data_IF_971444026684
#
_entry.id   IF_971444026684
#
_cell.length_a   1.000
_cell.length_b   1.000
_cell.length_c   1.000
_cell.angle_alpha   90.00
_cell.angle_beta   90.00
_cell.angle_gamma   90.00
#
_symmetry.space_group_name_H-M   'P 1'
#
loop_
_entity.id
_entity.type
_entity.pdbx_description
1 polymer ?
#
# COMPACT_ATOMS: atom_id res chain seq x y z
N UNK A 1 -14.66 7.20 19.95
CA UNK A 1 -15.72 6.70 20.82
C UNK A 1 -16.64 5.53 19.81
N UNK A 2 -16.59 4.89 20.08
CA UNK A 2 -16.94 3.38 19.88
C UNK A 2 -17.96 2.81 20.82
N UNK A 3 -19.24 2.78 20.72
CA UNK A 3 -20.46 2.50 21.53
C UNK A 3 -21.69 1.63 20.57
N UNK A 4 -21.59 0.15 20.96
CA UNK A 4 -22.60 -0.60 21.02
C UNK A 4 -23.15 -0.82 19.24
N UNK A 5 -21.34 -0.79 18.51
CA UNK A 5 -21.00 -0.79 17.10
C UNK A 5 -21.23 -0.06 16.23
N UNK A 6 -21.44 1.11 16.94
CA UNK A 6 -21.83 2.68 16.20
C UNK A 6 -20.69 3.40 16.56
N UNK A 7 -19.59 3.47 15.21
CA UNK A 7 -18.80 4.67 15.34
C UNK A 7 -19.22 6.02 15.03
N UNK A 8 -18.54 7.39 15.69
CA UNK A 8 -18.50 8.40 15.77
C UNK A 8 -17.61 8.64 15.30
N UNK A 9 -18.05 9.82 14.05
CA UNK A 9 -16.81 10.80 13.29
C UNK A 9 -17.17 11.53 13.14
N UNK A 10 -16.36 12.44 13.02
CA UNK A 10 -15.82 13.98 11.78
C UNK A 10 -16.74 13.96 10.71
N UNK A 11 -17.34 15.14 10.55
CA UNK A 11 -18.03 15.09 8.87
C UNK A 11 -17.24 15.63 7.97
N UNK A 12 -16.78 15.27 7.38
CA UNK A 12 -15.86 15.99 6.36
C UNK A 12 -17.05 16.90 5.56
N UNK A 13 -16.86 17.95 5.58
CA UNK A 13 -17.86 19.00 4.78
C UNK A 13 -16.67 19.79 3.15
N UNK A 14 -17.92 20.17 2.53
CA UNK A 14 -17.63 20.75 1.20
C UNK A 14 -18.04 22.24 1.45
N UNK A 15 -17.55 22.84 0.72
CA UNK A 15 -17.10 24.50 0.51
C UNK A 15 -18.43 25.12 1.29
N UNK A 16 -19.69 24.65 1.20
CA UNK A 16 -20.48 25.49 1.60
C UNK A 16 -21.78 24.43 3.02
N UNK A 17 -20.74 23.88 3.28
CA UNK A 17 -20.70 23.08 4.79
C UNK A 17 -21.53 21.73 4.62
N UNK A 18 -21.88 21.36 3.16
CA UNK A 18 -22.52 19.57 3.09
C UNK A 18 -21.80 19.15 3.09
N UNK A 19 -22.24 17.67 3.08
CA UNK A 19 -21.46 16.36 3.21
C UNK A 19 -20.35 16.58 1.93
N UNK A 20 -18.89 16.42 2.06
CA UNK A 20 -18.11 16.21 1.03
C UNK A 20 -18.31 15.57 0.18
N UNK A 21 -18.14 15.29 -1.61
CA UNK A 21 -18.68 14.32 -2.52
C UNK A 21 -17.52 13.99 -2.16
N UNK A 22 -18.06 12.52 -3.02
CA UNK A 22 -17.05 11.56 -2.95
C UNK A 22 -15.94 11.46 -4.28
N UNK A 23 -14.52 11.32 -4.56
CA UNK A 23 -13.85 11.44 -5.85
C UNK A 23 -14.22 10.91 -6.97
N UNK A 24 -14.91 9.91 -6.70
CA UNK A 24 -15.53 9.16 -7.91
C UNK A 24 -17.09 10.23 -8.43
N UNK A 25 -17.06 10.95 -7.78
CA UNK A 25 -18.64 12.23 -8.40
C UNK A 25 -18.07 12.97 -8.94
N UNK A 26 -16.58 13.50 -8.68
CA UNK A 26 -16.28 14.86 -9.22
C UNK A 26 -15.29 14.47 -11.06
N UNK A 27 -16.02 15.35 -12.06
CA UNK A 27 -15.51 15.42 -13.46
C UNK A 27 -14.14 16.15 -13.11
N UNK A 28 -13.33 15.85 -13.11
CA UNK A 28 -12.01 16.61 -12.96
C UNK A 28 -11.24 16.75 -14.46
N UNK A 29 -10.48 18.30 -14.82
CA UNK A 29 -9.69 18.50 -15.86
C UNK A 29 -8.13 17.80 -15.11
N UNK A 30 -7.72 17.76 -16.38
CA UNK A 30 -6.04 16.90 -16.34
C UNK A 30 -5.25 17.61 -15.36
N UNK A 31 -5.41 18.79 -15.22
CA UNK A 31 -4.45 19.74 -14.00
C UNK A 31 -4.17 19.07 -12.82
N UNK A 32 -6.54 19.22 -12.73
CA UNK A 32 -6.53 19.00 -11.29
C UNK A 32 -6.57 17.81 -10.75
N UNK A 33 -7.08 16.75 -11.89
CA UNK A 33 -6.19 14.76 -11.62
C UNK A 33 -5.20 14.89 -11.46
N UNK A 34 -4.03 15.46 -12.09
CA UNK A 34 -2.15 15.37 -11.78
C UNK A 34 -2.20 15.94 -10.31
N UNK A 35 -2.69 17.13 -10.03
CA UNK A 35 -2.61 17.50 -8.75
C UNK A 35 -3.20 16.32 -7.37
N UNK A 36 -4.70 15.87 -7.63
CA UNK A 36 -5.24 14.78 -6.94
C UNK A 36 -4.24 14.05 -6.68
N UNK A 37 -3.84 13.19 -7.80
CA UNK A 37 -2.97 11.91 -7.60
C UNK A 37 -1.68 12.24 -6.97
N UNK A 38 -1.01 13.15 -7.18
CA UNK A 38 -0.10 13.44 -6.17
C UNK A 38 -0.39 13.73 -5.07
N UNK A 39 -1.18 14.20 -4.60
CA UNK A 39 -1.72 14.45 -3.41
C UNK A 39 -1.97 13.25 -2.46
N UNK A 40 -2.66 12.27 -3.06
CA UNK A 40 -3.26 10.97 -2.40
C UNK A 40 -2.00 10.18 -2.32
N UNK A 41 -1.20 10.30 -3.56
CA UNK A 41 0.37 9.61 -2.97
C UNK A 41 0.80 9.80 -1.67
N UNK A 42 1.16 11.10 -1.39
CA UNK A 42 1.49 11.59 -0.36
C UNK A 42 0.99 10.95 1.25
N UNK A 43 -0.76 11.11 0.66
CA UNK A 43 -1.37 10.38 1.59
C UNK A 43 -0.98 9.17 2.00
N UNK A 44 -0.55 8.09 0.83
CA UNK A 44 -0.47 6.77 0.93
C UNK A 44 0.60 6.53 1.39
N UNK A 45 1.92 7.96 1.27
CA UNK A 45 3.47 7.44 1.73
C UNK A 45 3.21 7.87 3.23
N UNK A 46 2.52 8.69 3.86
CA UNK A 46 1.95 9.43 5.47
C UNK A 46 1.62 7.90 5.69
N UNK A 47 0.64 7.38 5.47
CA UNK A 47 0.07 5.87 5.75
C UNK A 47 0.96 4.78 5.95
N UNK A 48 1.84 4.71 5.24
CA UNK A 48 2.50 3.18 4.47
C UNK A 48 3.83 3.90 5.85
N UNK A 49 4.14 5.09 6.20
CA UNK A 49 5.51 5.68 7.14
C UNK A 49 4.44 5.36 8.77
N UNK A 50 3.31 5.36 8.72
CA UNK A 50 3.00 5.23 10.13
C UNK A 50 2.21 3.28 10.26
N UNK A 51 3.20 2.53 9.49
CA UNK A 51 3.07 0.94 9.08
C UNK A 51 1.88 0.66 8.66
N UNK A 52 0.59 1.45 7.97
CA UNK A 52 -0.77 1.15 7.44
C UNK A 52 -0.50 1.00 6.15
N UNK A 53 -1.47 0.12 5.10
CA UNK A 53 -1.57 -0.21 4.09
C UNK A 53 -3.20 0.30 3.99
N UNK A 54 -3.59 0.93 3.49
CA UNK A 54 -5.39 1.17 3.51
C UNK A 54 -6.26 -0.34 2.88
N UNK A 55 -5.69 -0.84 1.77
CA UNK A 55 -6.24 -2.52 1.04
C UNK A 55 -7.17 -2.30 0.60
N UNK A 56 -7.28 -1.21 0.03
CA UNK A 56 -9.07 -1.01 -0.55
C UNK A 56 -9.05 -0.11 -0.59
N UNK A 57 -7.92 1.08 -1.29
CA UNK A 57 -7.98 2.72 -1.25
C UNK A 57 -8.32 2.44 -3.20
N UNK A 58 -9.21 3.39 -3.62
CA UNK A 58 -10.05 3.59 -5.04
C UNK A 58 -10.98 5.21 -4.67
N UNK A 59 -11.50 5.57 -5.72
CA UNK A 59 -12.04 6.79 -5.97
C UNK A 59 -13.23 7.13 -4.94
N UNK A 60 -13.86 6.06 -4.96
CA UNK A 60 -14.79 5.29 -4.34
C UNK A 60 -14.63 5.94 -2.37
N UNK A 61 -13.77 5.84 -1.93
CA UNK A 61 -12.77 6.22 -0.72
C UNK A 61 -12.23 7.06 -0.49
N UNK A 62 -12.84 8.08 -1.21
CA UNK A 62 -11.63 9.61 -1.00
C UNK A 62 -12.89 10.37 -1.01
N UNK A 63 -12.71 10.87 -0.16
CA UNK A 63 -13.56 12.28 0.33
C UNK A 63 -13.15 13.52 -0.51
N UNK A 64 -13.80 14.49 -0.94
CA UNK A 64 -13.64 15.91 -1.50
C UNK A 64 -14.06 16.60 -0.66
N UNK A 65 -13.62 17.00 0.39
CA UNK A 65 -13.73 18.41 1.57
C UNK A 65 -12.47 19.82 1.04
N UNK A 66 -13.15 20.93 1.51
CA UNK A 66 -13.22 21.99 1.52
C UNK A 66 -11.72 22.32 1.76
N UNK A 67 -10.67 21.65 2.94
CA UNK A 67 -9.55 21.15 3.23
C UNK A 67 -8.93 20.57 2.01
N UNK A 68 -9.20 20.16 0.98
CA UNK A 68 -8.57 18.98 0.48
C UNK A 68 -9.07 16.99 0.19
N UNK A 69 -8.25 16.25 -0.27
CA UNK A 69 -8.80 15.01 -0.37
C UNK A 69 -8.74 14.33 0.86
N UNK A 70 -10.00 13.58 1.64
CA UNK A 70 -9.94 13.21 2.70
C UNK A 70 -9.90 11.47 2.63
N UNK A 71 -8.78 9.98 2.54
CA UNK A 71 -8.89 8.90 2.84
C UNK A 71 -10.01 8.34 3.68
N UNK A 72 -10.88 8.07 3.47
CA UNK A 72 -11.99 7.35 4.34
C UNK A 72 -11.82 5.57 4.25
N UNK A 73 -12.76 5.11 5.10
CA UNK A 73 -12.92 3.68 5.29
C UNK A 73 -11.77 2.80 5.68
N UNK A 74 -11.03 2.26 6.54
CA UNK A 74 -10.04 2.10 7.32
C UNK A 74 -10.46 0.34 7.78
N UNK A 75 -11.88 0.12 7.49
CA UNK A 75 -11.95 -1.10 8.25
C UNK A 75 -11.20 -2.30 7.90
N UNK A 76 -10.43 -2.57 6.79
CA UNK A 76 -9.92 -3.40 5.42
C UNK A 76 -8.45 -3.05 5.79
N UNK A 77 -7.54 -2.04 6.59
CA UNK A 77 -6.19 -1.48 6.30
C UNK A 77 -5.80 -2.81 7.68
N UNK A 78 -4.68 -2.64 6.94
CA UNK A 78 -3.77 -3.72 7.23
C UNK A 78 -2.31 -3.52 7.56
N UNK A 79 -1.71 -3.93 9.17
CA UNK A 79 -0.22 -3.50 9.17
C UNK A 79 0.64 -4.02 8.21
N UNK A 80 1.57 -3.14 7.94
CA UNK A 80 2.37 -3.37 6.70
C UNK A 80 3.93 -4.62 7.07
N UNK A 81 3.73 -4.20 8.16
CA UNK A 81 5.19 -5.30 8.49
C UNK A 81 4.73 -6.49 8.81
N UNK A 82 3.21 -6.75 9.50
CA UNK A 82 2.99 -8.17 9.95
C UNK A 82 1.91 -8.97 8.75
N UNK A 83 1.90 -8.45 7.33
CA UNK A 83 0.98 -8.74 6.29
C UNK A 83 1.66 -8.90 5.28
N UNK A 84 2.15 -10.35 4.58
CA UNK A 84 2.89 -10.94 4.03
C UNK A 84 2.17 -10.50 2.24
N UNK A 85 0.55 -10.09 2.39
CA UNK A 85 -0.06 -9.54 1.50
C UNK A 85 0.32 -7.84 1.27
N UNK A 86 0.78 -7.18 2.44
CA UNK A 86 0.81 -5.84 2.01
C UNK A 86 1.30 -5.14 0.81
N UNK A 87 2.22 -5.86 0.23
CA UNK A 87 2.92 -5.37 -0.84
C UNK A 87 1.93 -4.81 -1.66
N UNK A 88 1.20 -6.10 -2.34
CA UNK A 88 0.45 -6.63 -3.49
C UNK A 88 -0.49 -5.53 -3.01
N UNK A 89 -1.05 -5.46 -2.09
CA UNK A 89 -2.52 -4.21 -1.38
C UNK A 89 -2.07 -2.89 -2.11
N UNK A 90 -0.98 -2.72 -1.19
CA UNK A 90 -0.44 -1.10 -1.58
C UNK A 90 -0.38 -0.63 -3.00
N UNK A 91 0.24 -2.04 -3.79
CA UNK A 91 0.53 -1.90 -5.77
C UNK A 91 -0.54 -1.83 -6.35
N UNK A 92 -1.84 -2.33 -5.26
CA UNK A 92 -3.02 -2.56 -6.04
C UNK A 92 -3.95 -1.23 -5.44
N UNK A 93 -3.73 -0.67 -4.56
CA UNK A 93 -3.94 0.70 -4.33
C UNK A 93 -3.55 1.79 -4.88
N UNK A 94 -2.31 1.63 -5.44
CA UNK A 94 -1.96 2.94 -6.28
C UNK A 94 -2.67 2.68 -7.84
N UNK A 95 -2.54 1.51 -8.28
CA UNK A 95 -3.18 1.12 -9.79
C UNK A 95 -4.59 1.57 -9.88
N UNK A 96 -5.09 1.28 -8.71
CA UNK A 96 -6.74 1.77 -8.62
C UNK A 96 -6.51 3.79 -8.85
N UNK A 97 -5.57 4.09 -7.94
CA UNK A 97 -5.40 5.84 -8.08
C UNK A 97 -5.36 5.41 -9.87
N UNK A 98 -4.10 5.17 -9.96
CA UNK A 98 -3.55 5.57 -11.48
C UNK A 98 -4.93 5.07 -12.85
N UNK A 99 -5.38 4.27 -12.45
CA UNK A 99 -6.51 3.82 -13.20
C UNK A 99 -7.92 5.24 -13.15
N UNK A 100 -8.14 5.76 -12.30
CA UNK A 100 -9.05 6.63 -12.05
C UNK A 100 -8.67 7.97 -12.37
N UNK A 101 -7.34 8.20 -12.23
CA UNK A 101 -6.80 9.77 -12.51
C UNK A 101 -6.45 9.31 -14.12
N UNK A 102 -6.08 8.22 -14.44
CA UNK A 102 -5.61 8.22 -15.92
C UNK A 102 -7.13 8.24 -16.97
N UNK A 103 -8.03 7.94 -16.73
CA UNK A 103 -9.22 8.85 -17.52
C UNK A 103 -9.21 9.96 -18.20
N UNK A 104 -8.58 10.96 -17.11
CA UNK A 104 -8.15 12.56 -16.94
C UNK A 104 -7.46 12.55 -17.84
N UNK A 105 -6.25 12.12 -16.88
CA UNK A 105 -4.71 12.08 -17.69
C UNK A 105 -4.22 11.00 -18.10
N UNK A 106 -3.77 10.41 -19.17
CA UNK A 106 -3.70 9.19 -19.57
C UNK A 106 -2.12 8.58 -19.37
N UNK A 107 -1.19 9.68 -19.08
CA UNK A 107 0.24 9.39 -18.78
C UNK A 107 0.54 8.90 -17.83
N UNK A 108 -0.43 9.39 -16.72
CA UNK A 108 -0.99 8.52 -15.15
C UNK A 108 -0.55 7.39 -15.27
N UNK A 109 -1.41 6.32 -16.42
CA UNK A 109 -1.56 4.70 -16.50
C UNK A 109 -0.15 3.88 -16.73
N UNK A 110 1.08 4.93 -16.68
CA UNK A 110 2.32 4.20 -16.74
C UNK A 110 3.70 4.31 -15.91
N UNK A 111 2.51 5.34 -14.70
CA UNK A 111 3.71 5.38 -13.62
C UNK A 111 3.62 4.41 -12.83
N UNK A 112 4.56 3.61 -11.70
CA UNK A 112 4.58 2.77 -10.84
C UNK A 112 4.69 3.25 -9.72
N UNK A 113 4.14 3.97 -8.96
CA UNK A 113 4.11 4.48 -7.82
C UNK A 113 4.58 3.72 -6.85
N UNK A 114 3.14 2.19 -6.97
CA UNK A 114 3.10 1.01 -5.93
C UNK A 114 4.33 0.35 -5.50
N UNK A 115 4.95 -0.02 -6.82
CA UNK A 115 6.52 -0.97 -6.40
C UNK A 115 7.49 0.67 -5.71
N UNK A 116 7.31 1.46 -6.47
CA UNK A 116 8.98 2.70 -6.00
C UNK A 116 8.74 2.96 -4.89
N UNK A 117 7.17 3.20 -3.94
CA UNK A 117 7.37 3.33 -2.63
C UNK A 117 7.27 2.18 -2.00
N UNK A 118 7.20 0.75 -1.98
CA UNK A 118 7.45 -0.39 -1.41
C UNK A 118 9.14 -0.36 -1.19
N UNK A 119 9.64 -0.67 -2.45
CA UNK A 119 11.09 -0.21 -2.61
C UNK A 119 11.70 0.57 -1.89
N UNK A 120 11.30 1.59 -1.40
CA UNK A 120 11.66 2.73 -0.45
C UNK A 120 11.30 2.62 0.69
N UNK A 121 10.41 1.72 0.81
CA UNK A 121 9.96 1.41 2.35
C UNK A 121 10.72 0.22 2.85
N UNK A 122 10.90 -0.93 2.15
CA UNK A 122 11.54 -1.89 2.55
C UNK A 122 12.74 -1.83 2.45
N UNK A 123 13.94 -0.69 1.98
CA UNK A 123 15.03 -0.30 2.56
C UNK A 123 15.47 0.98 3.00
N UNK A 124 14.12 1.21 4.31
CA UNK A 124 14.15 2.16 5.09
C UNK A 124 14.80 3.34 4.84
N UNK A 125 14.62 3.83 3.50
CA UNK A 125 14.72 5.29 3.10
C UNK A 125 13.17 5.97 2.88
N UNK A 126 11.91 5.50 2.83
CA UNK A 126 10.91 6.16 2.71
C UNK A 126 10.72 7.04 4.19
N UNK A 127 10.32 7.86 3.66
CA UNK A 127 10.30 9.26 4.54
C UNK A 127 8.78 9.94 3.59
N UNK A 128 7.92 11.08 4.72
CA UNK A 128 6.86 12.04 3.78
C UNK A 128 7.10 12.89 2.90
N UNK A 129 8.46 13.40 2.99
CA UNK A 129 8.64 13.95 2.07
C UNK A 129 9.51 13.56 0.85
N UNK A 130 9.92 12.48 0.99
CA UNK A 130 10.28 12.06 -0.41
C UNK A 130 10.03 12.34 -1.75
N UNK A 131 10.83 12.78 -2.63
CA UNK A 131 10.82 12.66 -4.19
C UNK A 131 10.53 11.62 -4.65
N UNK A 132 8.97 11.29 -5.39
CA UNK A 132 8.74 9.93 -6.05
C UNK A 132 8.81 10.51 -7.25
N UNK A 133 9.58 9.32 -8.43
CA UNK A 133 9.99 9.44 -9.63
C UNK A 133 8.80 8.69 -10.69
N UNK A 134 7.51 8.08 -9.74
CA UNK A 134 6.66 7.25 -10.50
C UNK A 134 7.17 6.09 -11.63
N UNK A 135 8.59 5.96 -11.61
CA UNK A 135 9.42 4.78 -12.40
C UNK A 135 10.20 3.66 -11.17
N UNK A 136 10.19 2.99 -11.32
CA UNK A 136 11.19 2.07 -11.54
C UNK A 136 12.13 1.50 -12.20
N UNK A 137 13.47 1.79 -11.66
CA UNK A 137 14.74 1.33 -12.75
C UNK A 137 14.60 0.07 -11.82
N UNK A 138 14.57 -0.82 -12.99
CA UNK A 138 14.81 -2.44 -12.21
C UNK A 138 16.36 -3.09 -12.57
N UNK A 139 16.52 -2.44 -10.49
CA UNK A 139 17.37 -3.30 -10.62
C UNK A 139 17.43 -4.85 -10.11
N UNK A 140 17.26 -5.71 -11.57
CA UNK A 140 17.22 -7.03 -11.38
C UNK A 140 18.56 -7.88 -10.67
N UNK A 141 19.10 -7.62 -9.59
CA UNK A 141 19.97 -8.41 -8.21
C UNK A 141 19.08 -9.69 -8.60
N UNK A 142 19.97 -10.47 -8.82
CA UNK A 142 19.52 -12.06 -9.10
C UNK A 142 19.50 -12.78 -7.68
N UNK A 143 17.67 -12.91 -7.23
CA UNK A 143 17.56 -13.65 -5.89
C UNK A 143 18.52 -15.13 -5.67
N UNK A 144 19.42 -14.81 -4.71
CA UNK A 144 20.02 -15.98 -4.61
C UNK A 144 19.34 -17.37 -3.86
N UNK A 145 18.96 -17.83 -5.02
CA UNK A 145 18.43 -19.57 -4.47
C UNK A 145 19.15 -20.13 -4.17
N UNK A 146 20.36 -20.34 -4.01
CA UNK A 146 21.35 -21.40 -3.48
C UNK A 146 21.67 -20.93 -2.07
N UNK A 147 21.34 -19.48 -1.41
CA UNK A 147 21.34 -19.24 -0.25
C UNK A 147 19.72 -20.14 0.11
N UNK A 148 18.77 -19.87 -0.46
CA UNK A 148 17.62 -20.14 0.60
C UNK A 148 18.02 -22.04 0.52
N UNK A 149 17.97 -22.39 -0.72
CA UNK A 149 18.30 -23.47 -0.53
C UNK A 149 19.14 -24.50 0.06
N UNK A 150 19.83 -23.33 0.51
CA UNK A 150 21.04 -24.11 1.63
C UNK A 150 20.36 -24.43 2.61
N UNK A 151 19.90 -23.45 3.60
CA UNK A 151 19.01 -23.27 4.54
C UNK A 151 18.01 -24.49 4.81
N UNK A 152 17.12 -24.73 3.86
CA UNK A 152 16.47 -25.95 3.41
C UNK A 152 17.00 -27.28 3.48
N UNK A 153 18.30 -27.29 2.95
CA UNK A 153 18.46 -28.29 2.85
C UNK A 153 19.48 -29.01 4.38
N UNK A 154 19.66 -27.72 4.83
CA UNK A 154 20.46 -27.70 6.37
C UNK A 154 19.38 -28.26 7.92
N UNK A 155 18.22 -27.78 7.58
CA UNK A 155 17.33 -28.25 8.25
C UNK A 155 16.65 -29.44 8.12
N UNK A 156 16.54 -30.07 6.95
CA UNK A 156 16.22 -31.27 6.44
C UNK A 156 17.28 -32.78 6.58
N UNK A 157 18.56 -32.18 6.70
CA UNK A 157 19.59 -32.77 7.14
C UNK A 157 19.57 -32.99 8.96
N UNK A 158 19.58 -31.70 9.48
CA UNK A 158 18.89 -31.76 11.24
C UNK A 158 17.89 -32.38 11.63
N UNK A 159 17.03 -32.97 10.74
CA UNK A 159 16.21 -33.61 10.92
C UNK A 159 15.76 -34.82 10.74
N UNK A 160 16.75 -35.36 9.40
CA UNK A 160 17.02 -36.46 9.50
C UNK A 160 18.15 -37.45 10.40
N UNK A 161 19.17 -36.76 10.51
CA UNK A 161 19.91 -36.81 12.03
C UNK A 161 18.98 -37.18 13.40
N UNK A 162 18.43 -36.62 13.73
CA UNK A 162 17.25 -36.87 14.87
C UNK A 162 16.45 -37.73 14.65
N UNK A 163 15.94 -37.99 13.61
CA UNK A 163 14.59 -39.31 13.12
C UNK A 163 16.21 -40.59 13.85
N UNK A 164 16.94 -40.61 12.84
CA UNK A 164 17.81 -41.82 13.14
C UNK A 164 18.41 -41.76 14.54
N UNK A 165 19.05 -40.68 15.21
CA UNK A 165 19.56 -40.85 16.46
C UNK A 165 18.11 -41.77 17.81
N UNK A 166 16.73 -40.86 17.10
CA UNK A 166 15.53 -41.54 18.06
C UNK A 166 15.26 -42.96 17.37
N UNK A 167 15.72 -43.62 16.65
CA UNK A 167 15.13 -45.32 16.29
C UNK A 167 16.34 -45.92 16.79
N UNK A 168 17.78 -45.07 17.09
CA UNK A 168 19.04 -45.79 17.69
C UNK A 168 18.56 -45.74 19.53
N UNK A 169 18.03 -44.77 19.79
CA UNK A 169 17.79 -45.13 21.14
C UNK A 169 16.56 -46.01 21.98
N UNK A 170 15.64 -46.62 20.58
CA UNK A 170 14.83 -47.50 20.59
C UNK A 170 14.78 -48.92 20.60
N UNK A 171 16.19 -48.98 20.22
CA UNK A 171 16.48 -50.62 19.58
C UNK A 171 17.55 -51.30 20.98
#
# INVERSE_FOLDING_TARGET
NFFEGVLLMELVTGANGEAAPRLNDLALTAERARAHHLTLIRQVVRMLCAGIVHGDLSEYNVLAGSDGLVIIDLPQAIDAAANNNACGMLVRDMDNLAAYFGRFAPELLTTDYGREIWSLYQSGKLHPDITLTGRIEYHNKPVNIAGVMRVVNTVLKKEAAWQRYKLEMRG
#
